data_IF_575999673731
#
_entry.id   IF_575999673731
#
_cell.length_a   1.000
_cell.length_b   1.000
_cell.length_c   1.000
_cell.angle_alpha   90.00
_cell.angle_beta   90.00
_cell.angle_gamma   90.00
#
_symmetry.space_group_name_H-M   'P 1'
#
loop_
_entity.id
_entity.type
_entity.pdbx_description
1 polymer ?
#
# COMPACT_ATOMS: atom_id res chain seq x y z
N UNK A 1 34.49 -3.05 6.92
CA UNK A 1 33.16 -2.89 6.51
C UNK A 1 32.17 -2.36 7.75
N UNK A 2 32.09 -1.03 7.84
CA UNK A 2 31.27 -0.62 8.89
C UNK A 2 29.75 -1.84 8.81
N UNK A 3 28.83 -2.31 9.27
CA UNK A 3 28.00 -3.27 9.41
C UNK A 3 26.84 -2.08 8.15
N UNK A 4 26.93 -1.74 7.45
CA UNK A 4 25.60 -0.83 6.84
C UNK A 4 24.13 -1.44 7.32
N UNK A 5 23.63 -0.96 8.01
CA UNK A 5 22.65 -1.31 8.02
C UNK A 5 21.35 -1.03 6.79
N UNK A 6 20.85 -2.95 6.34
CA UNK A 6 20.61 -2.64 5.11
C UNK A 6 18.70 -2.03 5.53
N UNK A 7 18.57 -1.27 4.71
CA UNK A 7 17.45 -0.47 4.39
C UNK A 7 16.30 -1.40 3.48
N UNK A 8 15.04 -1.40 4.04
CA UNK A 8 14.26 -1.70 2.95
C UNK A 8 12.49 -1.10 3.50
N UNK A 9 12.02 -0.37 2.40
CA UNK A 9 10.79 0.29 2.25
C UNK A 9 10.36 -0.80 2.31
N UNK A 10 8.69 -0.81 3.18
CA UNK A 10 8.04 -2.06 2.56
C UNK A 10 6.58 -1.35 2.40
N UNK A 11 6.29 0.14 2.70
CA UNK A 11 5.14 0.44 2.22
C UNK A 11 4.97 1.62 1.31
N UNK A 12 5.84 1.76 0.59
CA UNK A 12 5.96 2.84 -1.09
C UNK A 12 4.51 2.72 -1.59
N UNK A 13 4.01 3.95 -2.08
CA UNK A 13 2.59 3.93 -3.22
C UNK A 13 2.97 4.42 -4.41
N UNK A 14 2.91 3.61 -5.31
CA UNK A 14 2.80 4.28 -6.65
C UNK A 14 1.81 5.06 -7.21
N UNK A 15 1.59 5.96 -8.05
CA UNK A 15 0.74 6.98 -8.99
C UNK A 15 -0.52 5.90 -9.42
N UNK A 16 -0.80 4.58 -8.70
CA UNK A 16 -1.77 3.92 -8.98
C UNK A 16 -2.60 3.98 -7.84
N UNK A 17 -1.49 4.61 -6.94
CA UNK A 17 -2.63 4.68 -6.22
C UNK A 17 -3.69 6.01 -6.08
N UNK A 18 -4.56 6.24 -6.47
CA UNK A 18 -5.21 7.76 -6.50
C UNK A 18 -5.24 8.72 -5.12
N UNK A 19 -4.68 9.84 -5.57
CA UNK A 19 -4.53 10.54 -4.94
C UNK A 19 -3.96 10.71 -3.99
N UNK A 20 -2.89 9.59 -3.76
CA UNK A 20 -2.05 8.79 -2.60
C UNK A 20 -0.84 8.59 -2.99
N UNK A 21 -0.41 9.00 -4.18
CA UNK A 21 0.73 8.17 -5.10
C UNK A 21 1.13 9.42 -6.15
N UNK A 22 2.16 9.71 -6.00
CA UNK A 22 2.63 10.14 -7.06
C UNK A 22 3.79 9.70 -8.27
N UNK A 23 4.55 8.94 -7.64
CA UNK A 23 5.33 8.35 -8.30
C UNK A 23 5.61 7.17 -9.28
N UNK A 24 5.94 6.64 -10.04
CA UNK A 24 5.75 5.73 -11.30
C UNK A 24 6.41 4.68 -10.65
N UNK A 25 6.12 3.14 -10.66
CA UNK A 25 6.77 1.99 -9.91
C UNK A 25 8.67 2.20 -10.23
N UNK A 26 8.62 2.23 -11.89
CA UNK A 26 10.11 2.42 -12.33
C UNK A 26 11.08 3.39 -11.33
N UNK A 27 10.34 5.13 -11.73
CA UNK A 27 11.31 6.03 -10.71
C UNK A 27 11.26 5.31 -9.08
N UNK A 28 10.38 4.89 -8.39
CA UNK A 28 10.91 4.10 -7.28
C UNK A 28 11.76 3.37 -6.89
N UNK A 29 11.67 2.23 -8.40
CA UNK A 29 13.18 1.62 -8.15
C UNK A 29 13.97 2.09 -8.63
N UNK A 30 14.02 2.50 -9.09
CA UNK A 30 15.46 3.86 -9.67
C UNK A 30 16.17 4.65 -8.69
N UNK A 31 15.00 5.04 -7.58
CA UNK A 31 15.42 5.73 -6.63
C UNK A 31 16.19 4.81 -5.26
N UNK A 32 15.31 3.47 -5.13
CA UNK A 32 15.61 2.31 -4.59
C UNK A 32 17.15 1.85 -4.15
N UNK A 33 17.35 1.69 -6.14
CA UNK A 33 18.47 1.20 -6.53
C UNK A 33 19.75 2.29 -6.26
N UNK A 34 19.37 3.68 -6.71
CA UNK A 34 20.58 4.69 -6.62
C UNK A 34 20.50 4.86 -4.74
N UNK A 35 20.33 4.96 -4.07
CA UNK A 35 19.84 5.06 -2.25
C UNK A 35 20.65 3.58 -1.79
N UNK A 36 21.23 2.56 -2.77
CA UNK A 36 21.29 1.18 -2.22
C UNK A 36 20.21 0.85 -1.29
N UNK A 37 19.11 0.75 -1.44
CA UNK A 37 17.96 0.13 -0.66
C UNK A 37 18.35 -1.54 -1.10
N UNK A 38 18.16 -2.58 0.04
CA UNK A 38 18.07 -4.30 -0.46
C UNK A 38 16.53 -4.21 -0.45
N UNK A 39 15.67 -3.79 -0.53
CA UNK A 39 14.24 -4.09 -1.53
C UNK A 39 13.25 -3.33 -1.35
N UNK A 40 12.18 -3.53 -2.17
CA UNK A 40 11.48 -1.91 -2.03
C UNK A 40 9.91 -3.02 -1.83
N UNK A 41 9.25 -2.72 -1.38
CA UNK A 41 7.48 -3.20 -0.87
C UNK A 41 6.68 -2.00 -1.59
N UNK A 42 5.52 -2.69 -2.52
CA UNK A 42 4.74 -1.71 -3.07
C UNK A 42 3.53 -2.10 -2.24
N UNK A 43 2.87 -0.74 -1.86
CA UNK A 43 1.67 -1.09 -0.96
C UNK A 43 0.57 -0.18 -1.31
N UNK A 44 0.27 -0.29 -2.57
CA UNK A 44 -0.62 0.53 -3.69
C UNK A 44 -2.44 0.39 -2.36
N UNK A 45 -3.24 1.44 -2.57
CA UNK A 45 -4.27 1.80 -1.81
C UNK A 45 -5.63 0.73 -2.74
N UNK A 46 -5.80 0.47 -1.56
CA UNK A 46 -6.94 -0.88 -2.19
C UNK A 46 -6.94 -1.95 -3.10
N UNK A 47 -5.65 -1.71 -3.70
CA UNK A 47 -5.48 -3.20 -4.81
C UNK A 47 -3.88 -3.35 -5.18
N UNK A 48 -3.95 -3.57 -6.23
CA UNK A 48 -1.84 -4.58 -6.48
C UNK A 48 -1.70 -3.40 -8.20
N UNK A 49 -2.66 -2.54 -8.25
CA UNK A 49 -2.74 -1.68 -9.61
C UNK A 49 -1.41 -2.10 -10.18
N UNK A 50 -0.35 -1.35 -9.75
CA UNK A 50 1.33 -1.18 -9.90
C UNK A 50 2.13 -1.87 -9.78
N UNK A 51 1.53 -3.27 -9.12
CA UNK A 51 2.50 -4.74 -9.02
C UNK A 51 3.13 -5.04 -10.22
N UNK A 52 2.44 -5.44 -11.26
CA UNK A 52 2.71 -5.84 -12.79
C UNK A 52 4.29 -4.91 -13.27
N UNK A 53 4.05 -3.59 -13.46
CA UNK A 53 5.17 -2.34 -13.59
C UNK A 53 6.19 -2.14 -12.64
N UNK A 54 5.99 -2.53 -11.00
CA UNK A 54 6.54 -3.00 -10.52
C UNK A 54 7.66 -3.85 -10.41
N UNK A 55 7.16 -5.44 -10.49
CA UNK A 55 7.42 -6.53 -11.07
C UNK A 55 8.41 -6.49 -11.92
N UNK A 56 8.30 -5.40 -12.98
CA UNK A 56 8.86 -5.23 -14.32
C UNK A 56 10.48 -4.44 -13.89
N UNK A 57 10.18 -3.25 -13.50
CA UNK A 57 11.09 -2.28 -12.64
C UNK A 57 12.26 -3.24 -11.73
N UNK A 58 11.78 -3.69 -10.79
CA UNK A 58 12.66 -4.59 -9.72
C UNK A 58 13.28 -5.50 -10.76
N UNK A 59 12.92 -5.92 -11.70
CA UNK A 59 14.20 -7.20 -12.17
C UNK A 59 14.87 -6.38 -13.24
N UNK A 60 14.47 -5.23 -14.02
CA UNK A 60 15.46 -3.95 -14.65
C UNK A 60 16.72 -3.59 -13.45
N UNK A 61 16.07 -2.68 -12.18
CA UNK A 61 17.03 -2.39 -11.30
C UNK A 61 17.99 -3.72 -10.00
N UNK A 62 17.31 -4.85 -10.51
CA UNK A 62 17.91 -6.18 -9.06
C UNK A 62 17.21 -5.54 -7.85
N UNK A 63 16.85 -4.81 -7.85
CA UNK A 63 16.10 -4.69 -6.26
C UNK A 63 14.86 -5.77 -5.88
N UNK A 64 14.53 -6.55 -4.83
CA UNK A 64 13.53 -7.26 -4.43
C UNK A 64 12.33 -6.51 -4.01
N UNK A 65 11.43 -7.21 -5.26
CA UNK A 65 10.25 -6.16 -4.96
C UNK A 65 9.34 -7.04 -3.52
N UNK A 66 8.97 -6.53 -3.06
CA UNK A 66 7.67 -7.11 -1.68
C UNK A 66 6.42 -6.55 -2.09
N UNK A 67 5.15 -7.87 -2.43
CA UNK A 67 4.34 -7.47 -2.70
C UNK A 67 2.75 -7.38 -1.87
N UNK A 68 2.62 -6.10 -1.93
CA UNK A 68 1.34 -5.74 -0.93
C UNK A 68 0.26 -4.50 -1.59
N UNK A 69 -0.92 -4.46 -0.08
CA UNK A 69 -1.23 -3.44 -0.67
C UNK A 69 -2.31 -2.81 0.76
N UNK A 70 -2.15 -1.49 0.54
CA UNK A 70 -3.06 -0.81 1.84
C UNK A 70 -4.47 -1.03 1.90
N UNK A 71 -5.27 -1.54 2.59
CA UNK A 71 -6.88 -1.95 2.95
C UNK A 71 -7.41 -1.23 3.85
N UNK A 72 -8.40 -0.28 3.47
CA UNK A 72 -9.21 0.48 4.33
C UNK A 72 -10.47 -0.78 4.91
N UNK A 73 -10.58 0.10 6.47
CA UNK A 73 -11.60 -0.73 7.08
C UNK A 73 -12.80 0.06 6.91
N UNK A 74 -12.77 0.82 6.19
CA UNK A 74 -14.28 1.74 6.94
C UNK A 74 -15.36 0.92 6.96
N UNK A 75 -15.35 -0.10 5.59
CA UNK A 75 -16.96 -0.52 5.31
C UNK A 75 -17.74 -1.23 6.92
N UNK A 76 -16.14 -1.87 7.16
CA UNK A 76 -16.23 -3.02 8.68
C UNK A 76 -17.26 -2.22 10.00
N UNK A 77 -16.42 -1.14 10.01
CA UNK A 77 -17.28 -0.60 11.22
C UNK A 77 -18.27 -0.14 10.46
N UNK A 78 -18.94 1.07 9.64
CA UNK A 78 -20.13 1.06 9.03
C UNK A 78 -20.91 -0.08 9.36
N UNK A 79 -20.86 -1.31 8.57
CA UNK A 79 -21.49 -2.93 8.40
C UNK A 79 -21.74 -3.12 10.43
N UNK A 80 -20.65 -3.41 11.13
CA UNK A 80 -21.63 -3.09 12.63
C UNK A 80 -21.99 -2.17 13.14
N UNK A 81 -22.03 -0.92 12.77
CA UNK A 81 -22.44 -0.14 13.50
C UNK A 81 -23.94 -0.27 12.53
N UNK A 82 -24.10 -0.94 11.52
CA UNK A 82 -25.58 -0.61 10.81
C UNK A 82 -26.46 -1.72 11.55
N UNK A 83 -25.24 -3.21 11.77
CA UNK A 83 -26.02 -4.46 12.09
C UNK A 83 -26.73 -4.17 13.86
N UNK A 84 -25.86 -2.83 14.31
CA UNK A 84 -26.38 -3.02 15.83
C UNK A 84 -27.84 -2.10 16.61
N UNK A 85 -28.25 -2.01 14.93
CA UNK A 85 -29.93 -1.67 15.33
C UNK A 85 -30.79 -2.80 15.15
N UNK A 86 -31.00 -2.70 16.41
CA UNK A 86 -32.47 -4.42 16.29
C UNK A 86 -33.43 -3.51 16.14
N UNK A 87 -34.50 -4.06 15.36
CA UNK A 87 -35.62 -3.41 13.99
C UNK A 87 -36.56 -3.62 15.06
N UNK A 88 -36.65 -2.94 16.18
CA UNK A 88 -37.72 -2.32 17.45
C UNK A 88 -37.86 -1.31 18.25
N UNK A 89 -36.71 -0.60 18.04
CA UNK A 89 -36.95 0.79 18.88
C UNK A 89 -37.08 1.99 18.20
N UNK A 90 -38.62 1.64 18.71
CA UNK A 90 -39.46 2.74 17.74
C UNK A 90 -39.27 4.29 18.66
N UNK A 91 -38.64 5.45 18.41
CA UNK A 91 -38.51 6.15 19.56
C UNK A 91 -40.06 6.62 19.72
N UNK A 92 -40.18 6.58 20.86
CA UNK A 92 -41.13 7.60 21.74
C UNK A 92 -40.80 8.73 21.85
N UNK A 93 -40.91 9.69 21.46
CA UNK A 93 -40.72 11.17 21.69
C UNK A 93 -41.74 11.42 23.01
N UNK A 94 -41.31 12.21 24.03
CA UNK A 94 -41.84 13.02 24.34
C UNK A 94 -41.69 14.28 24.43
#
# INVERSE_FOLDING_TARGET
>A
MDPTIEFVEFFAKTHYSFLEGASSPEELFSTAAMRGYSGLGIADFNGLYGIARAHAASQNQGIPLYIGSQISWKVFWSWISSSARPQGLRKVTN
#
